data_IF_458139642989
#
_entry.id   IF_458139642989
#
_cell.length_a   1.000
_cell.length_b   1.000
_cell.length_c   1.000
_cell.angle_alpha   90.00
_cell.angle_beta   90.00
_cell.angle_gamma   90.00
#
_symmetry.space_group_name_H-M   'P 1'
#
loop_
_entity.id
_entity.type
_entity.pdbx_description
1 polymer ?
#
# COMPACT_ATOMS: atom_id res chain seq x y z
N UNK A 1 -67.82 -18.15 52.81
CA UNK A 1 -66.81 -18.57 51.45
C UNK A 1 -67.10 -17.00 50.71
N UNK A 2 -65.57 -16.80 50.55
CA UNK A 2 -65.47 -15.48 49.73
C UNK A 2 -64.32 -15.95 48.72
N UNK A 3 -65.18 -16.08 47.19
CA UNK A 3 -63.79 -16.19 46.17
C UNK A 3 -62.85 -14.95 45.73
N UNK A 4 -61.80 -15.25 45.77
CA UNK A 4 -60.79 -13.93 45.13
C UNK A 4 -60.67 -14.25 43.75
N UNK A 5 -61.08 -13.04 42.85
CA UNK A 5 -60.35 -13.65 41.15
C UNK A 5 -59.30 -12.46 41.17
N UNK A 6 -58.05 -13.20 41.13
CA UNK A 6 -56.90 -13.03 40.59
C UNK A 6 -56.59 -12.49 39.22
N UNK A 7 -56.74 -10.86 38.90
CA UNK A 7 -57.04 -10.32 37.76
C UNK A 7 -55.46 -10.39 37.40
N UNK A 8 -54.73 -11.13 36.23
CA UNK A 8 -53.24 -11.40 35.73
C UNK A 8 -53.45 -10.22 34.42
N UNK A 9 -52.19 -9.18 34.91
CA UNK A 9 -52.62 -7.88 34.13
C UNK A 9 -50.95 -8.72 33.14
N UNK A 10 -51.33 -8.74 31.90
CA UNK A 10 -50.03 -8.65 31.17
C UNK A 10 -49.52 -7.64 30.29
N UNK A 11 -48.39 -7.44 30.68
CA UNK A 11 -47.33 -6.37 30.45
C UNK A 11 -47.25 -6.42 29.44
N UNK A 12 -47.33 -6.04 28.11
CA UNK A 12 -46.79 -6.14 26.67
C UNK A 12 -45.96 -5.02 26.67
N UNK A 13 -44.36 -5.76 26.61
CA UNK A 13 -43.57 -4.88 26.10
C UNK A 13 -43.44 -4.64 25.01
N UNK A 14 -43.64 -3.21 24.39
CA UNK A 14 -43.75 -3.06 22.95
C UNK A 14 -42.16 -2.73 22.61
N UNK A 15 -41.59 -3.95 22.05
CA UNK A 15 -39.81 -3.79 21.62
C UNK A 15 -40.10 -3.00 20.46
N UNK A 16 -40.01 -1.89 20.61
CA UNK A 16 -39.35 0.11 19.74
C UNK A 16 -38.09 -0.56 18.92
N UNK A 17 -37.92 -0.60 17.85
CA UNK A 17 -36.72 -0.86 17.40
C UNK A 17 -35.83 0.38 16.88
N UNK A 18 -34.60 0.30 18.33
CA UNK A 18 -33.83 1.09 17.94
C UNK A 18 -33.61 1.70 16.55
N UNK A 19 -33.87 3.42 16.30
CA UNK A 19 -32.87 3.33 14.90
C UNK A 19 -32.16 3.05 14.55
N UNK A 20 -31.35 2.24 13.61
CA UNK A 20 -30.08 1.83 13.24
C UNK A 20 -29.65 2.91 13.01
N UNK A 21 -28.74 3.85 13.54
CA UNK A 21 -28.11 4.85 13.14
C UNK A 21 -27.64 4.84 11.86
N UNK A 22 -27.61 5.77 11.24
CA UNK A 22 -27.21 5.34 9.91
C UNK A 22 -26.00 5.66 9.91
N UNK A 23 -24.46 4.80 9.51
CA UNK A 23 -23.89 4.99 9.62
C UNK A 23 -23.24 6.39 8.23
N UNK A 24 -22.26 7.48 9.48
CA UNK A 24 -22.05 8.72 8.60
C UNK A 24 -21.13 7.67 7.46
N UNK A 25 -21.97 7.89 6.11
CA UNK A 25 -21.56 7.42 5.08
C UNK A 25 -20.47 8.25 4.49
N UNK A 26 -20.44 9.58 4.76
CA UNK A 26 -19.44 10.57 4.30
C UNK A 26 -18.35 10.69 5.47
N UNK A 27 -17.33 10.92 4.45
CA UNK A 27 -16.11 11.62 4.42
C UNK A 27 -15.74 12.66 4.84
N UNK A 28 -15.76 14.12 5.75
CA UNK A 28 -15.21 15.30 5.94
C UNK A 28 -13.75 15.76 5.21
N UNK A 29 -12.87 14.60 5.82
CA UNK A 29 -11.23 14.74 5.44
C UNK A 29 -10.94 13.61 5.66
N UNK A 30 -9.55 13.82 4.40
CA UNK A 30 -8.64 12.92 4.56
C UNK A 30 -8.49 11.78 5.86
N UNK A 31 -8.65 12.23 6.70
CA UNK A 31 -7.96 12.01 8.21
C UNK A 31 -9.56 10.59 8.66
N UNK A 32 -10.26 11.48 8.00
CA UNK A 32 -11.51 10.35 8.39
C UNK A 32 -11.44 9.11 7.07
N UNK A 33 -11.22 9.42 6.14
CA UNK A 33 -10.60 8.40 5.41
C UNK A 33 -10.05 7.03 5.45
N UNK A 34 -8.90 7.81 6.13
CA UNK A 34 -7.58 7.31 7.13
C UNK A 34 -8.16 6.00 8.31
N UNK A 35 -8.55 7.08 8.89
CA UNK A 35 -9.08 6.39 9.96
C UNK A 35 -10.04 4.96 10.40
N UNK A 36 -10.58 5.02 8.74
CA UNK A 36 -12.01 4.61 8.22
C UNK A 36 -11.21 2.68 7.42
N UNK A 37 -10.19 2.93 6.93
CA UNK A 37 -8.95 1.72 6.29
C UNK A 37 -8.49 1.41 7.45
N UNK A 38 -7.63 1.89 8.63
CA UNK A 38 -7.18 1.68 9.62
C UNK A 38 -8.23 0.29 10.14
N UNK A 39 -9.22 0.55 10.48
CA UNK A 39 -10.21 -0.12 11.27
C UNK A 39 -10.61 -1.36 10.01
N UNK A 40 -10.72 -1.08 8.92
CA UNK A 40 -11.70 -1.79 7.93
C UNK A 40 -11.32 -3.09 7.82
N UNK A 41 -10.13 -3.95 8.12
CA UNK A 41 -10.29 -5.01 8.35
C UNK A 41 -10.83 -5.81 9.38
N UNK A 42 -11.23 -5.19 10.47
CA UNK A 42 -11.80 -5.46 11.54
C UNK A 42 -13.15 -5.68 11.16
N UNK A 43 -13.69 -4.71 10.50
CA UNK A 43 -15.40 -4.28 10.78
C UNK A 43 -15.11 -3.45 8.84
N UNK A 44 -15.39 -4.64 7.49
CA UNK A 44 -15.63 -4.11 6.45
C UNK A 44 -16.82 -3.87 5.80
N UNK A 45 -16.53 -2.76 5.56
CA UNK A 45 -18.07 -1.73 5.10
C UNK A 45 -17.10 -1.46 3.73
N UNK A 46 -17.09 -2.10 2.74
CA UNK A 46 -17.14 -1.74 1.61
C UNK A 46 -18.22 -0.91 0.51
N UNK A 47 -19.48 -1.02 0.87
CA UNK A 47 -20.11 0.21 0.28
C UNK A 47 -19.69 1.80 0.83
N UNK A 48 -18.93 1.68 1.81
CA UNK A 48 -18.11 3.07 1.90
C UNK A 48 -16.98 3.58 1.06
N UNK A 49 -16.23 2.72 0.40
CA UNK A 49 -15.39 2.60 -0.91
C UNK A 49 -15.34 3.97 -1.57
N UNK A 50 -16.71 4.41 -2.45
CA UNK A 50 -17.02 5.57 -3.65
C UNK A 50 -16.98 6.90 -2.83
N UNK A 51 -17.22 6.67 -1.32
CA UNK A 51 -17.26 8.02 -0.08
C UNK A 51 -16.17 8.29 -0.73
N UNK A 52 -15.24 7.30 0.25
CA UNK A 52 -13.52 7.50 0.17
C UNK A 52 -13.30 8.00 -0.62
N UNK A 53 -12.76 7.37 -1.19
CA UNK A 53 -11.88 8.04 -2.70
C UNK A 53 -12.54 9.07 -3.35
N UNK A 54 -14.20 9.57 -3.32
CA UNK A 54 -14.50 11.13 -3.30
C UNK A 54 -13.66 11.74 -2.34
N UNK A 55 -13.58 11.82 -1.63
CA UNK A 55 -13.04 12.35 -0.51
C UNK A 55 -11.70 12.51 -0.76
N UNK A 56 -10.93 11.48 -0.84
CA UNK A 56 -9.52 11.61 -1.45
C UNK A 56 -9.29 12.62 -2.67
N UNK A 57 -10.06 12.36 -3.40
CA UNK A 57 -9.66 13.34 -4.59
C UNK A 57 -10.01 14.79 -4.37
N UNK A 58 -10.89 15.10 -3.67
CA UNK A 58 -11.46 16.22 -2.62
C UNK A 58 -10.43 17.04 -1.66
N UNK A 59 -9.66 16.55 -1.24
CA UNK A 59 -8.83 16.37 -0.65
C UNK A 59 -7.31 16.62 -1.71
N UNK A 60 -7.50 16.61 -2.84
CA UNK A 60 -6.18 16.40 -3.83
C UNK A 60 -5.12 15.28 -3.07
N UNK A 61 -5.35 14.33 -2.36
CA UNK A 61 -5.01 13.16 -2.07
C UNK A 61 -4.53 12.34 -3.10
N UNK A 62 -4.83 12.36 -4.29
CA UNK A 62 -4.68 11.70 -5.32
C UNK A 62 -4.11 12.11 -6.78
N UNK A 63 -3.36 13.45 -5.93
CA UNK A 63 -2.96 14.46 -7.33
C UNK A 63 -1.51 13.76 -7.81
N UNK A 64 -0.71 13.05 -6.70
CA UNK A 64 0.67 12.73 -6.99
C UNK A 64 0.37 11.53 -6.69
N UNK A 65 0.18 10.45 -7.99
CA UNK A 65 -0.21 9.01 -8.12
C UNK A 65 1.43 7.99 -7.20
N UNK A 66 2.10 8.61 -7.54
CA UNK A 66 3.42 8.00 -6.79
C UNK A 66 3.56 7.97 -4.75
N UNK A 67 2.39 9.15 -5.00
CA UNK A 67 1.97 9.22 -3.30
C UNK A 67 0.66 8.25 -3.11
N UNK A 68 0.29 8.34 -3.86
CA UNK A 68 -1.31 7.37 -3.79
C UNK A 68 -1.46 5.98 -3.77
N UNK A 69 -0.21 5.49 -3.90
CA UNK A 69 -0.26 3.82 -3.76
C UNK A 69 -0.92 2.94 -2.90
N UNK A 70 -0.66 3.43 -1.87
CA UNK A 70 -1.86 2.90 -0.98
C UNK A 70 -3.29 3.29 -0.97
N UNK A 71 -3.58 4.15 -1.41
CA UNK A 71 -4.93 4.04 -1.61
C UNK A 71 -5.26 3.39 -3.06
N UNK A 72 -4.66 3.21 -4.01
CA UNK A 72 -4.87 2.69 -4.71
C UNK A 72 -4.84 1.14 -4.75
N UNK A 73 -4.06 0.59 -3.93
CA UNK A 73 -3.97 -1.07 -3.26
C UNK A 73 -4.99 -1.39 -2.60
N UNK A 74 -5.36 -0.08 -1.20
CA UNK A 74 -6.84 -0.41 -0.83
C UNK A 74 -7.83 -0.77 -1.40
N UNK A 75 -8.21 0.23 -2.58
CA UNK A 75 -9.25 0.12 -3.32
C UNK A 75 -9.27 -1.23 -4.39
N UNK A 76 -8.41 -1.47 -4.70
CA UNK A 76 -8.28 -2.60 -5.57
C UNK A 76 -8.67 -4.02 -4.68
N UNK A 77 -7.85 -3.85 -3.58
CA UNK A 77 -8.16 -5.34 -2.62
C UNK A 77 -9.64 -5.19 -1.78
N UNK A 78 -10.24 -3.96 -1.94
CA UNK A 78 -12.33 -4.21 -1.50
C UNK A 78 -12.19 -4.21 -2.96
N UNK A 79 -12.48 -4.04 -3.62
CA UNK A 79 -13.08 -4.51 -5.16
C UNK A 79 -12.65 -6.00 -5.40
N UNK A 80 -11.59 -6.31 -5.20
CA UNK A 80 -11.24 -7.82 -5.54
C UNK A 80 -11.58 -8.83 -4.36
N UNK A 81 -11.50 -8.41 -2.52
CA UNK A 81 -12.60 -9.13 -1.93
C UNK A 81 -14.24 -9.49 -1.85
N UNK A 82 -14.72 -8.57 -2.60
CA UNK A 82 -16.41 -7.91 -2.83
C UNK A 82 -16.87 -8.18 -4.24
N UNK A 83 -16.60 -9.52 -5.15
CA UNK A 83 -16.27 -9.87 -6.46
C UNK A 83 -17.87 -9.34 -7.11
N UNK A 84 -19.04 -10.05 -6.32
CA UNK A 84 -20.23 -9.49 -6.53
C UNK A 84 -21.16 -8.36 -6.36
N UNK A 85 -20.24 -7.28 -6.13
CA UNK A 85 -20.42 -5.99 -5.41
C UNK A 85 -19.61 -5.04 -6.06
N UNK A 86 -18.44 -5.57 -6.74
CA UNK A 86 -17.61 -4.69 -8.06
C UNK A 86 -17.61 -3.63 -8.92
N UNK A 87 -19.03 -4.33 -9.59
CA UNK A 87 -19.66 -3.20 -10.39
C UNK A 87 -20.09 -2.34 -9.79
N UNK A 88 -21.52 -2.47 -8.83
CA UNK A 88 -21.51 -1.13 -8.17
C UNK A 88 -21.00 -0.37 -7.54
N UNK A 89 -19.91 -1.12 -6.82
CA UNK A 89 -18.46 0.19 -6.49
C UNK A 89 -17.99 1.12 -7.30
N UNK A 90 -17.51 0.50 -8.77
CA UNK A 90 -17.09 1.15 -9.91
C UNK A 90 -18.17 1.94 -10.02
N UNK A 91 -18.87 2.00 -10.40
CA UNK A 91 -19.99 2.58 -11.00
C UNK A 91 -20.43 3.92 -9.68
N UNK A 92 -20.42 3.43 -8.84
CA UNK A 92 -20.48 4.46 -7.56
C UNK A 92 -19.78 5.67 -7.56
N UNK A 93 -18.50 5.10 -7.41
CA UNK A 93 -17.16 5.70 -7.38
C UNK A 93 -17.00 6.79 -8.65
N UNK A 94 -17.44 5.97 -9.34
CA UNK A 94 -17.45 7.25 -10.54
C UNK A 94 -18.56 8.61 -10.74
N UNK A 95 -18.64 9.38 -11.63
CA UNK A 95 -17.23 10.08 -12.12
C UNK A 95 -16.32 10.45 -11.14
N UNK A 96 -14.81 10.87 -11.46
CA UNK A 96 -14.05 11.11 -10.80
C UNK A 96 -13.49 12.55 -12.11
N UNK A 97 -12.79 13.53 -11.38
CA UNK A 97 -11.92 14.27 -11.67
C UNK A 97 -10.62 13.76 -12.89
N UNK A 98 -10.81 14.60 -14.15
CA UNK A 98 -9.64 14.09 -15.36
C UNK A 98 -8.48 13.24 -14.39
N UNK A 99 -8.13 14.39 -13.51
CA UNK A 99 -6.67 13.97 -13.21
C UNK A 99 -6.74 13.10 -12.22
N UNK A 100 -7.83 12.11 -11.60
CA UNK A 100 -7.85 11.25 -10.19
C UNK A 100 -8.79 10.01 -10.88
N UNK A 101 -9.22 9.81 -12.22
CA UNK A 101 -9.23 8.64 -13.09
C UNK A 101 -8.33 7.79 -12.61
N UNK A 102 -7.02 8.19 -13.21
CA UNK A 102 -6.44 6.74 -12.86
C UNK A 102 -6.24 5.76 -12.08
N UNK A 103 -6.96 6.62 -10.89
CA UNK A 103 -6.91 5.55 -9.33
C UNK A 103 -8.24 4.40 -10.08
N UNK A 104 -9.28 4.70 -10.11
CA UNK A 104 -10.27 4.05 -10.83
C UNK A 104 -9.85 2.78 -11.66
N UNK A 105 -9.08 3.12 -12.47
CA UNK A 105 -8.38 2.63 -13.72
C UNK A 105 -7.07 1.39 -13.02
N UNK A 106 -6.21 1.68 -12.09
CA UNK A 106 -5.58 0.79 -11.31
C UNK A 106 -6.30 0.25 -10.55
N UNK A 107 -6.99 0.77 -9.71
CA UNK A 107 -7.73 -0.27 -8.79
C UNK A 107 -8.74 -1.38 -9.31
N UNK A 108 -9.18 -1.20 -10.26
CA UNK A 108 -10.10 -2.13 -11.50
C UNK A 108 -8.62 -3.47 -11.90
N UNK A 109 -7.71 -3.10 -12.36
CA UNK A 109 -6.73 -3.39 -13.08
C UNK A 109 -6.09 -4.61 -11.56
N UNK A 110 -5.62 -3.85 -10.56
CA UNK A 110 -4.94 -4.48 -9.68
C UNK A 110 -6.02 -5.35 -8.91
N UNK A 111 -7.61 -5.59 -8.94
CA UNK A 111 -8.50 -6.20 -7.76
C UNK A 111 -7.82 -7.52 -7.91
N UNK A 112 -7.45 -8.40 -8.54
CA UNK A 112 -7.18 -9.31 -9.14
C UNK A 112 -8.39 -10.65 -9.60
N UNK A 113 -9.55 -9.33 -10.09
CA UNK A 113 -10.72 -10.31 -10.06
C UNK A 113 -10.85 -10.63 -11.38
N UNK A 114 -11.48 -11.87 -11.92
CA UNK A 114 -11.13 -12.60 -13.47
C UNK A 114 -11.86 -11.58 -14.51
N UNK A 115 -12.66 -10.83 -14.07
CA UNK A 115 -13.27 -10.21 -14.97
C UNK A 115 -12.89 -8.46 -15.61
N UNK A 116 -11.80 -8.36 -14.53
CA UNK A 116 -11.16 -6.89 -14.51
C UNK A 116 -11.47 -6.38 -16.37
N UNK A 117 -10.55 -6.55 -17.07
CA UNK A 117 -10.57 -6.38 -18.19
C UNK A 117 -12.01 -6.15 -18.89
N UNK A 118 -13.32 -6.58 -18.54
CA UNK A 118 -14.24 -6.35 -18.83
C UNK A 118 -15.07 -4.90 -18.30
N UNK A 119 -14.40 -4.82 -16.86
CA UNK A 119 -14.99 -4.11 -16.29
C UNK A 119 -13.95 -2.69 -16.62
N UNK A 120 -13.35 -2.67 -16.88
CA UNK A 120 -12.28 -1.56 -17.69
C UNK A 120 -12.71 -1.27 -19.46
N UNK A 121 -13.34 -2.26 -19.90
CA UNK A 121 -14.31 -2.09 -21.09
C UNK A 121 -15.27 -1.12 -20.99
N UNK A 122 -16.11 -1.63 -19.90
CA UNK A 122 -17.11 -1.07 -19.24
C UNK A 122 -17.51 0.52 -18.87
N UNK A 123 -16.56 0.44 -18.55
CA UNK A 123 -16.36 1.87 -17.46
C UNK A 123 -15.18 3.10 -18.29
N UNK A 124 -14.79 2.62 -19.95
CA UNK A 124 -14.04 3.45 -20.23
C UNK A 124 -14.62 4.89 -20.58
N UNK A 125 -15.93 4.87 -21.21
CA UNK A 125 -16.28 5.60 -21.19
C UNK A 125 -16.63 6.83 -20.06
N UNK A 126 -16.64 6.42 -19.22
CA UNK A 126 -16.73 7.23 -17.97
C UNK A 126 -15.26 7.41 -17.60
N UNK A 127 -14.47 6.78 -18.01
CA UNK A 127 -12.91 7.85 -17.48
C UNK A 127 -12.08 7.97 -18.88
N UNK A 128 -12.58 8.82 -19.68
CA UNK A 128 -11.81 9.52 -21.19
C UNK A 128 -10.57 9.97 -21.08
N UNK A 129 -9.92 10.56 -19.60
CA UNK A 129 -8.54 11.14 -19.89
C UNK A 129 -7.87 10.16 -19.60
N UNK A 130 -8.49 8.76 -19.42
CA UNK A 130 -7.36 8.11 -18.97
C UNK A 130 -7.29 6.59 -20.21
N UNK A 131 -8.07 7.02 -21.19
CA UNK A 131 -8.22 6.00 -22.49
C UNK A 131 -6.91 4.90 -22.92
N UNK A 132 -5.90 5.94 -22.88
CA UNK A 132 -4.40 5.61 -23.62
C UNK A 132 -3.96 4.23 -22.61
N UNK A 133 -4.36 4.71 -21.41
CA UNK A 133 -3.92 4.04 -19.76
C UNK A 133 -5.08 2.94 -20.03
N UNK A 134 -6.17 2.65 -20.14
CA UNK A 134 -6.33 1.60 -20.20
C UNK A 134 -6.56 0.75 -21.58
N UNK A 135 -6.23 0.97 -22.67
CA UNK A 135 -5.58 0.13 -23.56
C UNK A 135 -4.86 -0.26 -23.43
N UNK A 136 -3.33 0.42 -22.66
CA UNK A 136 -2.39 -0.05 -22.51
C UNK A 136 -2.63 -1.39 -21.34
N UNK A 137 -3.54 -1.43 -20.55
CA UNK A 137 -3.48 -2.32 -18.94
C UNK A 137 -4.52 -3.67 -20.27
N UNK A 138 -5.62 -3.43 -20.97
CA UNK A 138 -6.12 -4.48 -22.17
C UNK A 138 -4.92 -4.96 -22.94
N UNK A 139 -4.25 -4.16 -23.73
CA UNK A 139 -3.35 -5.06 -24.40
C UNK A 139 -2.26 -5.50 -23.91
N UNK A 140 -1.90 -5.87 -22.72
CA UNK A 140 -0.75 -6.13 -21.92
C UNK A 140 0.33 -5.09 -21.90
N UNK A 141 0.80 -3.93 -21.95
CA UNK A 141 1.39 -3.00 -21.69
C UNK A 141 1.82 -2.77 -20.45
N UNK A 142 0.85 -2.37 -19.77
CA UNK A 142 0.77 -2.03 -18.48
C UNK A 142 0.50 -3.92 -17.66
N UNK A 143 1.19 -3.65 -16.98
CA UNK A 143 1.09 -5.03 -16.14
C UNK A 143 0.47 -4.59 -14.96
N UNK A 144 -0.55 -5.85 -14.25
CA UNK A 144 -1.41 -6.02 -13.53
C UNK A 144 -0.45 -6.19 -12.11
N UNK A 145 -1.11 -5.73 -10.57
CA UNK A 145 -0.56 -5.85 -9.79
C UNK A 145 0.05 -7.67 -9.57
N UNK A 146 -0.59 -8.10 -9.97
CA UNK A 146 0.03 -9.95 -9.93
C UNK A 146 0.74 -10.20 -10.94
N UNK A 147 0.91 -9.24 -11.53
CA UNK A 147 1.76 -9.76 -12.87
C UNK A 147 3.28 -9.42 -12.45
N UNK A 148 3.23 -8.06 -11.71
CA UNK A 148 4.56 -7.59 -11.52
C UNK A 148 5.01 -8.02 -10.84
N UNK A 149 6.31 -8.57 -11.33
CA UNK A 149 7.74 -9.43 -10.59
C UNK A 149 8.67 -8.72 -9.97
N UNK A 150 8.36 -9.00 -8.30
CA UNK A 150 9.26 -7.45 -7.43
C UNK A 150 10.73 -8.48 -7.18
N UNK A 151 11.21 -9.05 -7.72
CA UNK A 151 12.69 -9.76 -7.74
C UNK A 151 13.07 -11.18 -8.43
N UNK A 152 13.33 -10.41 -10.12
CA UNK A 152 14.19 -11.16 -11.09
C UNK A 152 15.60 -10.30 -10.76
N UNK A 153 16.61 -10.97 -10.08
CA UNK A 153 18.07 -10.59 -9.89
C UNK A 153 18.31 -10.84 -11.21
N UNK A 154 18.97 -10.19 -12.26
CA UNK A 154 19.18 -11.07 -13.68
C UNK A 154 19.89 -12.16 -13.15
N UNK A 155 19.42 -13.86 -14.49
CA UNK A 155 20.23 -14.84 -14.34
C UNK A 155 21.69 -14.38 -14.49
N UNK A 156 22.05 -15.10 -14.64
CA UNK A 156 23.67 -14.82 -15.06
C UNK A 156 23.70 -14.70 -16.57
N UNK A 157 23.22 -15.49 -17.06
CA UNK A 157 22.84 -15.17 -18.90
C UNK A 157 22.61 -13.89 -19.19
N UNK A 158 21.43 -13.40 -19.04
CA UNK A 158 20.84 -11.70 -18.46
C UNK A 158 22.10 -11.23 -17.71
N UNK A 159 22.86 -11.10 -16.98
CA UNK A 159 23.28 -10.24 -16.42
C UNK A 159 25.16 -10.29 -17.65
N UNK A 160 25.30 -11.21 -18.09
CA UNK A 160 26.30 -11.28 -19.44
C UNK A 160 25.49 -10.43 -20.88
N UNK A 161 24.35 -10.54 -21.31
CA UNK A 161 24.06 -10.14 -21.90
C UNK A 161 23.47 -8.33 -21.84
N UNK A 162 23.39 -8.70 -20.29
CA UNK A 162 23.35 -6.76 -20.33
C UNK A 162 24.65 -6.33 -20.64
N UNK A 163 25.85 -6.98 -20.04
CA UNK A 163 27.02 -6.71 -19.91
C UNK A 163 27.68 -6.55 -21.09
N UNK A 164 27.07 -7.60 -22.50
CA UNK A 164 27.44 -7.10 -23.81
C UNK A 164 26.47 -6.11 -24.67
N UNK A 165 26.14 -5.05 -23.96
CA UNK A 165 25.53 -4.24 -24.25
C UNK A 165 24.19 -4.93 -24.89
N UNK A 166 23.32 -5.86 -24.45
CA UNK A 166 21.62 -6.63 -24.64
C UNK A 166 21.07 -5.72 -23.85
N UNK A 167 19.80 -4.68 -24.67
CA UNK A 167 18.70 -4.44 -24.06
C UNK A 167 18.04 -5.15 -22.70
N UNK A 168 17.91 -5.20 -21.23
CA UNK A 168 17.27 -6.02 -20.25
C UNK A 168 16.00 -6.41 -20.82
N UNK A 169 15.85 -7.59 -20.41
CA UNK A 169 13.83 -8.43 -20.70
C UNK A 169 13.12 -7.30 -20.53
N UNK A 170 12.54 -7.08 -21.32
CA UNK A 170 11.13 -6.30 -21.64
C UNK A 170 10.15 -6.23 -20.31
N UNK A 171 9.96 -7.41 -19.47
CA UNK A 171 9.02 -7.25 -18.54
C UNK A 171 9.65 -7.60 -17.46
N UNK A 172 11.01 -6.98 -17.20
CA UNK A 172 11.48 -6.70 -15.44
C UNK A 172 10.86 -5.37 -15.33
N UNK A 173 9.55 -5.01 -14.35
CA UNK A 173 9.64 -4.17 -13.59
C UNK A 173 10.34 -4.47 -12.66
N UNK A 174 11.54 -2.90 -12.55
CA UNK A 174 12.26 -2.44 -11.32
C UNK A 174 11.23 -1.53 -10.59
N UNK A 175 11.50 -1.76 -9.47
CA UNK A 175 10.75 -1.14 -8.27
C UNK A 175 11.24 0.38 -8.46
N UNK A 176 12.23 0.53 -9.00
CA UNK A 176 12.78 1.88 -9.16
C UNK A 176 11.85 3.09 -9.71
N UNK A 177 10.85 2.52 -11.15
CA UNK A 177 9.80 2.55 -12.08
C UNK A 177 8.89 2.54 -11.26
N UNK A 178 8.36 2.30 -10.42
CA UNK A 178 7.51 2.03 -9.29
C UNK A 178 7.26 1.99 -7.92
N UNK A 179 7.99 3.04 -7.49
CA UNK A 179 8.10 3.72 -6.19
C UNK A 179 6.67 3.04 -5.11
N UNK A 180 5.73 3.19 -5.27
CA UNK A 180 4.30 3.22 -5.31
C UNK A 180 3.74 1.73 -5.07
N UNK A 181 4.79 0.91 -5.30
CA UNK A 181 4.82 -0.84 -5.57
C UNK A 181 4.13 -1.42 -4.23
N UNK A 182 5.42 -1.06 -3.22
CA UNK A 182 5.50 -1.05 -1.60
C UNK A 182 3.48 -0.74 -1.14
N UNK A 183 3.29 -0.14 -1.15
CA UNK A 183 2.50 0.98 -0.72
C UNK A 183 1.02 0.45 -1.07
N UNK A 184 1.62 0.03 -2.33
CA UNK A 184 -0.03 -0.54 -2.95
C UNK A 184 -0.39 -1.91 -2.06
N UNK A 185 0.95 -2.59 -1.77
CA UNK A 185 0.78 -4.10 -1.43
C UNK A 185 0.35 -3.51 0.10
N UNK A 186 0.85 -2.72 0.73
CA UNK A 186 -0.01 -2.39 2.08
C UNK A 186 -1.23 -1.90 2.17
N UNK A 187 -1.76 -0.72 1.03
CA UNK A 187 -3.49 -0.84 0.52
C UNK A 187 -4.18 -2.12 0.21
N UNK A 188 -3.30 -3.10 -0.11
CA UNK A 188 -4.19 -4.34 -0.49
C UNK A 188 -4.01 -5.60 1.10
N UNK A 189 -3.27 -5.24 1.71
CA UNK A 189 -3.70 -6.16 2.94
C UNK A 189 -4.13 -5.44 3.98
N UNK A 190 -4.49 -4.40 4.25
CA UNK A 190 -5.61 -3.45 5.04
C UNK A 190 -6.81 -3.53 4.55
N UNK A 191 -7.18 -3.95 2.87
CA UNK A 191 -8.62 -3.67 2.25
C UNK A 191 -8.83 -5.46 3.22
N UNK A 192 -8.37 -6.25 3.19
CA UNK A 192 -8.95 -7.63 3.10
C UNK A 192 -8.04 -8.42 3.77
N UNK A 193 -6.92 -8.20 4.37
CA UNK A 193 -5.42 -9.17 5.06
C UNK A 193 -5.01 -10.43 4.08
N UNK A 194 -5.02 -9.66 2.54
CA UNK A 194 -3.76 -10.28 1.70
C UNK A 194 -2.74 -10.77 1.90
N UNK A 195 -2.79 -11.84 2.48
CA UNK A 195 -0.97 -12.83 2.95
C UNK A 195 -0.62 -11.99 1.64
N UNK A 196 -0.61 -12.55 0.54
CA UNK A 196 0.08 -12.81 -0.46
C UNK A 196 1.20 -11.41 -0.86
N UNK A 197 0.15 -10.18 -0.32
CA UNK A 197 1.01 -8.79 -0.56
C UNK A 197 1.88 -9.14 0.51
N UNK A 198 1.57 -9.31 1.57
CA UNK A 198 2.94 -9.33 2.74
C UNK A 198 3.93 -10.45 2.53
N UNK A 199 3.86 -11.59 1.95
CA UNK A 199 4.75 -12.11 1.34
C UNK A 199 5.67 -11.34 -0.04
N UNK A 200 5.07 -10.76 -0.54
CA UNK A 200 5.96 -9.93 -1.77
C UNK A 200 7.04 -8.96 -1.03
N UNK A 201 6.06 -8.40 -0.16
CA UNK A 201 6.89 -7.34 0.93
C UNK A 201 8.20 -7.69 2.05
N UNK A 202 8.33 -8.69 1.69
CA UNK A 202 9.42 -10.07 2.38
C UNK A 202 10.07 -10.18 1.64
N UNK A 203 10.05 -10.64 -0.09
CA UNK A 203 10.86 -10.71 -0.78
C UNK A 203 11.73 -9.71 -1.61
N UNK A 204 12.12 -8.74 -0.48
CA UNK A 204 12.87 -7.12 -0.71
C UNK A 204 13.86 -6.85 0.36
N UNK A 205 13.45 -7.79 1.76
CA UNK A 205 14.00 -7.47 2.90
C UNK A 205 15.28 -7.68 2.81
N UNK A 206 16.09 -8.38 2.14
CA UNK A 206 17.70 -8.73 1.79
C UNK A 206 18.19 -7.32 0.88
N UNK A 207 17.23 -6.64 0.63
CA UNK A 207 18.34 -5.28 -0.13
C UNK A 207 17.96 -3.97 1.06
N UNK A 208 17.55 -4.21 2.56
CA UNK A 208 17.80 -3.70 3.12
C UNK A 208 19.35 -3.37 3.43
N UNK A 209 20.45 -4.26 3.05
CA UNK A 209 21.67 -4.04 2.83
C UNK A 209 22.13 -4.26 1.71
N UNK A 210 21.26 -3.53 0.84
CA UNK A 210 22.62 -3.44 -0.60
C UNK A 210 23.15 -2.26 -0.65
N UNK A 211 24.05 -2.90 -1.11
CA UNK A 211 25.50 -2.19 -1.33
C UNK A 211 25.74 -1.30 -3.20
N UNK A 212 25.05 -1.92 -3.81
CA UNK A 212 25.34 -1.58 -5.41
C UNK A 212 24.53 -0.77 -5.93
N UNK A 213 22.91 -0.51 -5.24
CA UNK A 213 21.66 0.22 -5.80
C UNK A 213 21.37 0.56 -4.48
N UNK A 214 21.32 2.11 -4.50
CA UNK A 214 20.57 3.14 -3.73
C UNK A 214 18.67 2.93 -3.37
N UNK A 215 18.67 2.35 -4.87
CA UNK A 215 17.14 2.13 -5.17
C UNK A 215 16.90 1.15 -4.61
N UNK A 216 17.62 -0.17 -4.36
CA UNK A 216 17.01 -1.11 -3.77
C UNK A 216 17.59 -1.19 -2.15
N UNK A 217 18.34 -0.42 -1.76
CA UNK A 217 18.61 -0.51 -0.41
C UNK A 217 17.75 0.73 0.09
N UNK A 218 17.01 1.82 -0.90
CA UNK A 218 15.79 2.24 0.13
C UNK A 218 14.73 1.62 0.29
N UNK A 219 14.38 0.99 -1.23
CA UNK A 219 12.92 -0.26 -0.89
C UNK A 219 12.82 -1.18 0.10
N UNK A 220 14.09 -2.04 0.54
CA UNK A 220 14.54 -3.01 1.33
C UNK A 220 14.21 -2.00 2.59
N UNK A 221 15.11 -0.80 2.80
CA UNK A 221 14.85 -0.42 4.28
C UNK A 221 13.49 0.37 4.45
N UNK A 222 12.33 0.50 4.08
CA UNK A 222 11.24 0.93 3.62
C UNK A 222 10.55 -0.20 3.75
N UNK A 223 10.70 -1.26 3.44
CA UNK A 223 9.73 -2.50 3.37
C UNK A 223 10.61 -3.05 5.39
N UNK A 224 11.44 -2.99 5.34
CA UNK A 224 11.91 -3.56 6.52
C UNK A 224 11.41 -2.51 8.19
N UNK A 225 11.26 -1.22 7.97
CA UNK A 225 10.43 -0.16 8.46
C UNK A 225 9.07 -0.64 8.87
N UNK A 226 8.46 -0.37 7.63
CA UNK A 226 6.80 -0.59 7.57
C UNK A 226 6.36 -1.77 8.21
N UNK A 227 7.14 -3.26 8.00
CA UNK A 227 7.15 -4.04 8.60
C UNK A 227 7.16 -3.94 9.69
N UNK A 228 8.51 -3.77 10.03
CA UNK A 228 8.37 -3.66 11.77
C UNK A 228 7.30 -2.95 12.65
N UNK A 229 6.82 -1.27 11.71
CA UNK A 229 5.92 -0.68 12.47
C UNK A 229 4.69 -1.10 12.32
N UNK A 230 4.48 -1.83 11.76
CA UNK A 230 2.77 -2.41 11.35
C UNK A 230 3.14 -3.53 12.78
N UNK A 231 3.77 -4.77 12.76
CA UNK A 231 3.90 -5.67 13.43
C UNK A 231 3.55 -4.94 14.76
N UNK A 232 4.19 -4.11 15.02
CA UNK A 232 4.64 -3.30 16.67
C UNK A 232 2.81 -2.88 17.12
N UNK A 233 2.20 -2.64 16.33
CA UNK A 233 0.78 -1.46 16.06
C UNK A 233 -0.24 -2.91 15.77
N UNK A 234 0.08 -3.98 14.87
CA UNK A 234 -1.18 -4.96 14.68
C UNK A 234 -0.28 -6.20 15.10
N UNK A 235 -1.24 -7.00 15.94
CA UNK A 235 -0.86 -8.24 16.90
C UNK A 235 -1.06 -9.60 15.79
N UNK A 236 -1.84 -9.12 14.46
CA UNK A 236 -2.10 -10.11 13.40
C UNK A 236 -1.27 -9.87 12.79
N UNK A 237 -0.59 -9.15 12.03
CA UNK A 237 0.71 -8.77 11.30
C UNK A 237 1.67 -9.53 11.96
N UNK A 238 2.18 -8.84 13.25
CA UNK A 238 3.23 -9.77 14.13
C UNK A 238 3.07 -11.70 14.01
N UNK A 239 1.87 -11.90 14.17
CA UNK A 239 1.51 -13.61 14.24
C UNK A 239 1.98 -14.04 12.79
N UNK A 240 1.96 -13.62 11.81
CA UNK A 240 1.80 -13.50 10.83
C UNK A 240 3.13 -13.36 10.22
N UNK A 241 3.99 -12.66 10.39
CA UNK A 241 5.12 -12.55 10.51
C UNK A 241 6.47 -13.61 10.90
N UNK A 242 5.92 -14.12 12.39
CA UNK A 242 6.28 -15.52 13.42
C UNK A 242 5.76 -16.86 12.38
N UNK A 243 4.72 -16.82 12.05
CA UNK A 243 4.28 -17.71 11.22
C UNK A 243 5.28 -18.47 10.06
N UNK A 244 5.59 -17.28 9.49
CA UNK A 244 6.19 -17.72 8.40
C UNK A 244 7.82 -17.24 8.09
N UNK A 245 7.85 -17.25 9.20
CA UNK A 245 9.76 -16.55 9.52
C UNK A 245 10.66 -18.08 9.27
N UNK A 246 10.14 -19.38 10.11
CA UNK A 246 10.79 -20.38 9.68
C UNK A 246 11.44 -20.95 8.25
N UNK A 247 10.00 -20.55 7.98
CA UNK A 247 10.04 -21.00 6.06
C UNK A 247 10.85 -20.13 5.22
N UNK A 248 11.06 -19.17 5.91
CA UNK A 248 11.84 -18.06 4.67
C UNK A 248 13.16 -18.86 4.43
N UNK A 249 13.35 -18.27 2.93
CA UNK A 249 15.44 -18.43 3.57
C UNK A 249 16.25 -17.90 4.15
N UNK A 250 17.77 -17.63 4.23
CA UNK A 250 18.43 -17.46 5.17
C UNK A 250 18.35 -15.43 5.11
N UNK A 251 18.71 -15.42 3.91
CA UNK A 251 18.52 -13.87 3.46
C UNK A 251 17.38 -13.20 3.73
N UNK A 252 16.41 -13.75 3.82
CA UNK A 252 14.80 -13.11 4.66
C UNK A 252 14.43 -13.48 5.63
N UNK A 253 15.51 -14.69 5.91
CA UNK A 253 15.21 -14.90 7.35
C UNK A 253 15.65 -14.05 8.74
N UNK A 254 17.04 -13.74 8.08
CA UNK A 254 17.65 -12.84 9.07
C UNK A 254 17.12 -10.91 9.58
N UNK A 255 16.71 -10.55 8.15
CA UNK A 255 16.22 -9.36 8.26
C UNK A 255 14.85 -9.59 8.97
N UNK A 256 13.86 -10.61 8.84
CA UNK A 256 12.84 -11.08 9.36
C UNK A 256 12.90 -10.83 10.70
N UNK A 257 13.79 -11.87 11.08
CA UNK A 257 13.64 -11.74 12.61
C UNK A 257 13.85 -10.50 13.38
N UNK A 258 14.95 -9.17 12.90
CA UNK A 258 15.13 -8.01 13.47
C UNK A 258 14.02 -7.38 13.09
N UNK A 259 13.05 -7.78 12.67
CA UNK A 259 11.71 -7.05 12.31
C UNK A 259 10.85 -7.43 13.63
N UNK A 260 10.79 -8.80 13.63
CA UNK A 260 9.66 -9.35 14.60
C UNK A 260 10.50 -8.72 16.00
N UNK A 261 11.36 -9.10 16.00
CA UNK A 261 12.06 -8.57 17.52
C UNK A 261 12.10 -7.01 17.74
N UNK A 262 12.04 -5.95 17.15
CA UNK A 262 12.00 -4.64 17.13
C UNK A 262 10.41 -4.21 17.33
N UNK A 263 9.68 -4.86 16.80
CA UNK A 263 8.22 -5.35 16.89
C UNK A 263 7.68 -5.55 18.19
N UNK A 264 8.60 -7.14 18.92
CA UNK A 264 7.91 -7.43 19.96
C UNK A 264 8.98 -6.62 21.20
N UNK A 265 9.88 -5.34 20.88
CA UNK A 265 10.38 -4.64 21.97
C UNK A 265 10.00 -3.40 21.81
N UNK A 266 8.98 -2.88 20.43
CA UNK A 266 8.62 -1.87 20.54
C UNK A 266 9.96 -0.71 19.83
N UNK A 267 11.04 -1.30 19.77
CA UNK A 267 12.35 -0.36 19.08
C UNK A 267 11.82 -0.30 17.43
N UNK A 268 10.94 -0.07 16.69
CA UNK A 268 10.68 0.42 15.65
C UNK A 268 11.76 1.39 15.46
N UNK A 269 11.89 2.09 16.11
CA UNK A 269 12.49 4.45 15.81
C UNK A 269 14.16 3.67 16.09
N UNK A 270 14.86 2.09 16.08
CA UNK A 270 16.16 1.67 16.09
C UNK A 270 16.30 1.80 14.67
N UNK A 271 15.26 0.25 13.89
CA UNK A 271 15.90 -0.13 12.99
C UNK A 271 15.29 1.47 11.70
N UNK A 272 14.76 2.17 12.05
CA UNK A 272 14.33 3.44 11.40
C UNK A 272 15.95 4.25 10.84
N UNK A 273 16.69 4.33 12.45
CA UNK A 273 17.55 4.96 12.41
C UNK A 273 18.58 4.49 12.21
N UNK A 274 18.82 2.82 11.96
CA UNK A 274 20.35 2.26 11.31
C UNK A 274 19.78 2.59 9.85
N UNK A 275 18.36 2.26 9.35
CA UNK A 275 18.37 2.07 7.95
C UNK A 275 18.82 3.72 7.20
N UNK A 276 18.29 4.56 8.17
CA UNK A 276 18.71 6.04 7.90
C UNK A 276 19.87 6.33 7.71
N UNK A 277 20.93 6.06 7.94
CA UNK A 277 22.38 5.94 8.66
C UNK A 277 23.04 5.43 7.17
N UNK A 278 22.54 4.18 6.90
CA UNK A 278 23.24 3.15 5.64
C UNK A 278 22.92 3.77 4.69
N UNK A 279 21.56 4.39 4.34
CA UNK A 279 21.28 5.65 3.09
C UNK A 279 21.99 6.38 3.26
N UNK A 280 22.25 7.11 4.14
CA UNK A 280 23.46 8.29 4.36
C UNK A 280 24.42 8.21 3.98
N UNK A 281 25.46 6.73 4.51
CA UNK A 281 26.44 6.49 4.25
C UNK A 281 26.85 5.95 2.62
N UNK A 282 25.50 5.37 2.07
CA UNK A 282 25.36 4.66 1.10
C UNK A 282 25.87 6.07 -0.26
N UNK A 283 25.17 7.48 0.37
CA UNK A 283 24.72 8.86 -0.10
C UNK A 283 26.38 9.77 -0.66
N UNK A 284 26.70 9.22 0.46
CA UNK A 284 28.26 9.92 1.24
C UNK A 284 29.01 8.99 0.14
N UNK A 285 29.43 7.49 0.26
CA UNK A 285 30.56 6.60 0.02
C UNK A 285 30.52 6.39 -1.63
N UNK A 286 29.08 6.48 -1.79
CA UNK A 286 28.47 5.75 -3.69
C UNK A 286 28.34 4.34 -3.42
N UNK A 287 28.19 3.53 -4.23
CA UNK A 287 28.46 2.19 -4.45
C UNK A 287 29.58 1.50 -4.37
N UNK A 288 29.77 0.46 -3.81
CA UNK A 288 31.18 -0.06 -3.68
C UNK A 288 31.21 -0.43 -4.85
N UNK A 289 30.37 -0.74 -6.11
CA UNK A 289 30.85 -1.20 -7.17
C UNK A 289 31.22 -0.36 -8.29
N UNK A 290 31.84 1.13 -9.00
CA UNK A 290 32.15 2.38 -9.50
C UNK A 290 31.58 2.24 -10.83
N UNK A 291 30.64 1.03 -11.48
CA UNK A 291 30.31 0.65 -12.28
C UNK A 291 28.48 1.68 -12.61
N UNK A 292 27.96 1.75 -11.76
CA UNK A 292 26.70 2.19 -11.56
C UNK A 292 26.75 3.74 -11.67
N UNK A 293 28.13 4.94 -11.89
CA UNK A 293 27.59 6.11 -11.75
C UNK A 293 26.78 7.09 -12.93
N UNK A 294 26.42 6.39 -13.99
CA UNK A 294 25.70 6.33 -15.20
C UNK A 294 24.24 6.57 -14.81
N UNK A 295 23.82 5.69 -14.08
CA UNK A 295 22.49 5.90 -13.57
C UNK A 295 21.75 6.94 -12.37
N UNK A 296 22.95 7.94 -12.01
CA UNK A 296 22.96 9.33 -11.08
C UNK A 296 21.91 10.02 -11.61
N UNK A 297 21.41 9.99 -12.79
CA UNK A 297 20.23 10.69 -13.54
C UNK A 297 19.36 10.55 -13.07
N UNK A 298 18.49 9.50 -12.57
CA UNK A 298 17.14 9.37 -11.47
C UNK A 298 17.18 9.48 -10.15
N UNK A 299 17.34 10.38 -10.08
CA UNK A 299 17.68 10.61 -8.52
C UNK A 299 16.70 10.99 -7.99
N UNK A 300 15.52 11.68 -8.51
CA UNK A 300 14.23 12.18 -8.07
C UNK A 300 13.40 10.83 -7.69
N UNK A 301 13.20 9.77 -7.96
CA UNK A 301 12.39 8.90 -7.29
C UNK A 301 13.14 8.06 -6.01
N UNK A 302 14.52 8.00 -5.63
CA UNK A 302 14.60 7.89 -4.03
C UNK A 302 14.32 8.43 -3.28
N UNK A 303 13.86 9.22 -3.59
CA UNK A 303 12.96 10.52 -2.21
C UNK A 303 12.22 10.20 -1.50
N UNK A 304 11.83 9.51 -2.05
CA UNK A 304 9.97 9.23 -1.72
C UNK A 304 10.01 8.27 -0.45
N UNK A 305 10.90 7.31 -1.05
CA UNK A 305 11.26 5.60 0.46
C UNK A 305 12.25 6.56 1.23
N UNK A 306 13.32 7.65 1.14
CA UNK A 306 13.63 7.88 2.40
C UNK A 306 12.57 9.27 2.97
N UNK A 307 12.12 9.83 2.36
CA UNK A 307 10.73 10.59 2.99
C UNK A 307 10.07 9.65 4.08
N UNK A 308 9.92 8.60 3.35
CA UNK A 308 9.10 7.82 4.23
C UNK A 308 10.04 7.23 5.62
N UNK A 309 10.66 6.84 5.60
CA UNK A 309 11.95 6.79 6.57
C UNK A 309 12.26 7.98 7.75
N UNK A 310 12.14 8.97 7.05
CA UNK A 310 12.14 10.28 7.56
C UNK A 310 11.08 11.00 7.90
N UNK A 311 10.03 10.82 7.42
CA UNK A 311 8.57 11.39 8.19
C UNK A 311 7.94 10.90 9.04
N UNK A 312 8.36 9.92 9.53
CA UNK A 312 7.63 8.89 10.39
C UNK A 312 8.64 9.60 11.99
N UNK A 313 9.29 10.63 11.44
CA UNK A 313 10.30 11.34 12.77
C UNK A 313 9.45 12.35 13.23
N UNK A 314 8.23 12.77 12.66
CA UNK A 314 7.41 14.22 12.74
C UNK A 314 6.20 13.75 13.14
N UNK A 315 6.13 12.73 14.33
CA UNK A 315 4.33 13.00 15.28
C UNK A 315 3.34 12.49 14.58
N UNK A 316 3.48 12.09 13.34
CA UNK A 316 2.04 11.69 12.47
C UNK A 316 2.05 10.39 13.25
N UNK A 317 3.12 9.48 13.99
CA UNK A 317 2.73 8.29 15.04
C UNK A 317 1.14 8.36 15.19
N UNK A 318 0.91 9.30 15.16
CA UNK A 318 -0.81 8.99 16.20
C UNK A 318 -1.78 8.09 15.60
N UNK A 319 -1.21 8.62 13.99
CA UNK A 319 -2.53 7.80 13.27
C UNK A 319 -2.18 6.18 12.96
N UNK A 320 -0.98 5.58 12.97
CA UNK A 320 -0.48 4.58 13.11
C UNK A 320 -1.01 3.73 11.31
N UNK A 321 -1.25 5.03 10.58
CA UNK A 321 -1.12 3.83 9.41
C UNK A 321 0.60 3.97 8.37
N UNK A 322 0.71 2.79 7.72
CA UNK A 322 1.97 2.41 7.45
C UNK A 322 2.41 4.55 6.78
N UNK A 323 3.70 4.43 6.56
CA UNK A 323 4.22 5.51 6.53
C UNK A 323 4.10 6.16 5.21
N UNK A 324 3.34 5.63 4.25
CA UNK A 324 3.29 5.53 2.97
C UNK A 324 1.73 6.47 3.13
N UNK A 325 0.90 7.03 3.85
CA UNK A 325 -0.09 7.42 4.17
C UNK A 325 0.24 9.01 4.17
N UNK A 326 1.60 9.31 4.79
CA UNK A 326 2.29 10.51 5.32
C UNK A 326 2.77 11.11 4.07
N UNK A 327 3.05 10.56 2.55
CA UNK A 327 3.49 11.15 1.54
C UNK A 327 3.23 12.59 1.15
N UNK A 328 2.09 12.91 1.70
CA UNK A 328 1.19 14.25 1.17
C UNK A 328 2.08 15.52 1.89
N UNK A 329 2.92 14.94 3.32
CA UNK A 329 3.71 15.47 4.68
C UNK A 329 5.38 15.61 3.79
N UNK A 330 5.91 14.34 3.22
CA UNK A 330 6.70 14.36 2.66
C UNK A 330 7.29 15.05 2.01
N UNK A 331 6.72 15.97 1.01
CA UNK A 331 7.11 17.08 0.10
C UNK A 331 7.41 18.25 0.72
N UNK A 332 6.80 18.14 1.89
CA UNK A 332 6.98 19.70 3.07
C UNK A 332 7.89 19.45 3.77
N UNK A 333 8.22 17.93 4.40
CA UNK A 333 9.05 17.73 4.81
C UNK A 333 10.83 17.52 4.41
N UNK A 334 10.61 17.08 2.82
CA UNK A 334 11.86 17.27 1.91
C UNK A 334 12.19 18.65 1.65
N UNK A 335 11.37 19.42 1.14
CA UNK A 335 11.45 20.96 0.85
C UNK A 335 11.90 21.69 2.42
N UNK A 336 11.34 21.38 3.30
CA UNK A 336 12.46 21.84 4.68
C UNK A 336 13.78 21.47 4.58
N UNK A 337 13.57 20.00 4.60
CA UNK A 337 15.46 19.59 4.92
C UNK A 337 16.63 19.90 3.23
N UNK A 338 16.23 19.94 2.12
CA UNK A 338 16.65 20.87 0.93
C UNK A 338 17.01 22.04 1.21
N UNK A 339 16.31 23.07 2.04
CA UNK A 339 16.34 24.12 2.32
C UNK A 339 17.35 24.95 3.39
N UNK A 340 17.57 23.69 4.39
CA UNK A 340 18.86 23.64 5.26
C UNK A 340 20.08 23.53 4.73
#
# INVERSE_FOLDING_TARGET
MVRFSIAALAVAAAFLPLPAQAAKTEFISRSDVVEWIDRYRLKPEPARLPAAVKALSKADALRDPEAAGFYVGFAAGVLGANPDKADELIAKMLPLPDGDQWLAVRAIAYSGLPQWRDLLRRYSTRMPARKDMIERYLDGRLLTLDEIELDKSPTWLEKIHIQMGGKPPSKAVSYGNNPELLDTLWGRYFAGSDRKAIWRILTVLPWAKDTDSLERLTIGSAAKYTLANNAARYPDVLALLKEKEPRQPEAIRKPLQDVIKAADTMQTAQIRKEQLALIDEFKRTGSVTKKNLKMWGYVGQGTIAVGCIAAAAVSLTALGLPCVIGGAVTSAAINYWAAQ
#
